data_IF_248991803634
#
_entry.id   IF_248991803634
#
_cell.length_a   1.000
_cell.length_b   1.000
_cell.length_c   1.000
_cell.angle_alpha   90.00
_cell.angle_beta   90.00
_cell.angle_gamma   90.00
#
_symmetry.space_group_name_H-M   'P 1'
#
loop_
_entity.id
_entity.type
_entity.pdbx_description
1 polymer ?
#
# COMPACT_ATOMS: atom_id res chain seq x y z
N UNK A 1 12.54 -13.99 32.36
CA UNK A 1 12.85 -12.76 32.30
C UNK A 1 13.28 -12.51 30.42
N UNK A 2 12.96 -12.38 29.36
CA UNK A 2 14.16 -12.01 28.30
C UNK A 2 14.59 -11.23 28.05
N UNK A 3 15.63 -10.75 28.07
CA UNK A 3 16.72 -9.96 28.26
C UNK A 3 16.68 -9.13 26.43
N UNK A 4 15.69 -8.10 26.52
CA UNK A 4 15.44 -7.47 25.33
C UNK A 4 17.40 -6.63 24.81
N UNK A 5 18.03 -7.40 23.97
CA UNK A 5 18.92 -7.15 23.20
C UNK A 5 18.64 -5.21 22.67
N UNK A 6 18.74 -4.66 23.29
CA UNK A 6 18.54 -3.32 22.80
C UNK A 6 19.71 -2.70 22.19
N UNK A 7 19.17 -3.07 21.07
CA UNK A 7 20.40 -2.04 19.50
C UNK A 7 21.07 -0.59 19.80
N UNK A 8 22.46 -0.84 19.80
CA UNK A 8 22.75 0.70 20.22
C UNK A 8 23.52 0.79 18.98
N UNK A 9 23.31 2.18 18.16
CA UNK A 9 24.16 2.38 17.07
C UNK A 9 25.38 4.13 17.79
N UNK A 10 26.78 3.31 17.83
CA UNK A 10 27.79 4.15 17.98
C UNK A 10 28.36 5.07 16.54
N UNK A 11 27.83 6.37 16.67
CA UNK A 11 28.50 7.00 15.79
C UNK A 11 29.34 7.82 16.13
N UNK A 12 30.29 7.78 15.46
CA UNK A 12 31.32 8.78 15.68
C UNK A 12 31.58 9.97 14.18
N UNK A 13 31.23 10.93 14.20
CA UNK A 13 31.38 12.19 13.21
C UNK A 13 32.68 12.34 12.88
N UNK A 14 32.35 13.32 12.07
CA UNK A 14 33.81 14.24 11.68
C UNK A 14 34.62 13.74 10.67
N UNK A 15 34.32 12.55 9.80
CA UNK A 15 34.73 12.11 8.82
C UNK A 15 34.40 12.48 7.48
N UNK A 16 34.94 13.07 6.63
CA UNK A 16 34.63 13.79 5.25
C UNK A 16 34.05 12.20 4.56
N UNK A 17 32.85 12.28 4.09
CA UNK A 17 32.62 11.40 2.65
C UNK A 17 32.97 11.61 1.58
N UNK A 18 33.46 10.50 0.75
CA UNK A 18 34.57 10.79 -0.15
C UNK A 18 33.48 9.33 -0.97
N UNK A 19 32.94 8.85 -2.34
CA UNK A 19 32.75 8.03 -3.36
C UNK A 19 31.79 8.05 -3.94
N UNK A 20 31.29 6.81 -4.34
CA UNK A 20 29.92 6.65 -5.47
C UNK A 20 28.90 5.80 -4.18
N UNK A 21 28.32 6.12 -4.47
CA UNK A 21 26.72 4.95 -4.38
C UNK A 21 25.71 5.04 -5.25
N UNK A 22 25.42 3.42 -5.35
CA UNK A 22 24.17 3.05 -5.91
C UNK A 22 22.87 3.37 -5.09
N UNK A 23 22.09 4.35 -6.02
CA UNK A 23 20.60 4.35 -4.93
C UNK A 23 19.99 3.25 -5.51
N UNK A 24 19.61 2.39 -4.12
CA UNK A 24 18.28 1.23 -4.50
C UNK A 24 16.92 1.95 -4.39
N UNK A 25 16.28 1.12 -4.66
CA UNK A 25 14.47 1.60 -4.83
C UNK A 25 14.16 2.22 -3.61
N UNK A 26 13.21 2.88 -3.89
CA UNK A 26 12.26 3.59 -3.10
C UNK A 26 11.61 2.52 -2.25
N UNK A 27 11.52 2.81 -0.93
CA UNK A 27 10.38 1.86 0.40
C UNK A 27 9.22 2.50 0.22
N UNK A 28 8.86 3.20 0.06
CA UNK A 28 7.51 4.00 -0.56
C UNK A 28 7.55 3.83 -0.78
N UNK A 29 7.61 4.17 -1.93
CA UNK A 29 7.16 3.40 -3.77
C UNK A 29 6.84 2.42 -4.17
N UNK A 30 7.37 1.35 -3.48
CA UNK A 30 7.53 -0.47 -3.80
C UNK A 30 6.57 -0.72 -2.87
N UNK A 31 5.93 0.07 -1.26
CA UNK A 31 4.78 -0.75 -1.07
C UNK A 31 3.58 0.17 -1.73
N UNK A 32 3.54 0.65 -1.84
CA UNK A 32 2.30 1.18 -2.81
C UNK A 32 1.89 0.30 -4.14
N UNK A 33 3.49 -0.01 -5.14
CA UNK A 33 3.60 -0.15 -6.14
C UNK A 33 2.72 -2.38 -6.07
N UNK A 34 3.66 -2.20 -4.55
CA UNK A 34 3.24 -3.73 -4.50
C UNK A 34 1.99 -4.30 -4.16
N UNK A 35 0.90 -3.17 -3.55
CA UNK A 35 -0.62 -3.12 -3.39
C UNK A 35 -0.95 -2.85 -4.21
N UNK A 36 -0.79 -2.32 -5.51
CA UNK A 36 -1.21 -2.21 -7.22
C UNK A 36 -1.07 -3.62 -7.86
N UNK A 37 -0.04 -3.95 -7.93
CA UNK A 37 0.55 -5.59 -8.12
C UNK A 37 -0.79 -6.25 -8.36
N UNK A 38 -1.36 -6.17 -7.01
CA UNK A 38 -2.45 -7.16 -6.23
C UNK A 38 -3.82 -7.29 -7.30
N UNK A 39 -4.12 -5.88 -7.84
CA UNK A 39 -5.46 -5.53 -8.07
C UNK A 39 -5.46 -5.92 -9.98
N UNK A 40 -4.73 -6.47 -10.50
CA UNK A 40 -4.59 -7.16 -11.81
C UNK A 40 -4.56 -8.51 -11.23
N UNK A 41 -4.91 -9.45 -12.56
CA UNK A 41 -5.09 -11.02 -12.83
C UNK A 41 -3.88 -11.30 -13.52
N UNK A 42 -3.42 -10.62 -13.95
CA UNK A 42 -2.21 -10.84 -14.86
C UNK A 42 -1.00 -10.61 -13.81
N UNK A 43 0.14 -11.27 -14.72
CA UNK A 43 1.34 -11.23 -13.59
C UNK A 43 2.31 -10.20 -13.84
N UNK A 44 2.60 -9.67 -12.92
CA UNK A 44 3.34 -8.41 -12.75
C UNK A 44 5.00 -8.60 -12.39
N UNK A 45 5.63 -8.31 -13.19
CA UNK A 45 7.22 -8.35 -12.10
C UNK A 45 7.63 -6.89 -12.37
N UNK A 46 7.92 -6.81 -10.58
CA UNK A 46 8.41 -5.51 -10.00
C UNK A 46 9.84 -5.68 -9.83
N UNK A 47 10.96 -4.70 -10.53
CA UNK A 47 12.48 -5.30 -10.30
C UNK A 47 13.14 -3.61 -9.26
N UNK A 48 13.87 -3.80 -9.05
CA UNK A 48 14.44 -2.81 -8.41
C UNK A 48 14.04 -2.53 -6.73
N UNK A 49 13.27 -3.58 -6.22
CA UNK A 49 12.82 -3.68 -4.85
C UNK A 49 13.94 -3.57 -3.68
N UNK A 50 13.54 -2.38 -2.72
CA UNK A 50 14.54 -2.30 -1.59
C UNK A 50 14.45 -3.90 -0.32
N UNK A 51 15.42 -4.44 -0.40
CA UNK A 51 15.24 -5.60 0.48
C UNK A 51 15.50 -5.18 2.51
N UNK A 52 14.08 -4.87 2.66
CA UNK A 52 13.97 -4.45 4.08
C UNK A 52 12.44 -5.22 4.38
N UNK A 53 13.07 -5.13 5.86
CA UNK A 53 11.84 -5.69 6.15
C UNK A 53 10.10 -5.59 5.82
N UNK A 54 9.90 -4.08 6.09
CA UNK A 54 8.49 -3.87 5.73
C UNK A 54 8.28 -4.30 3.96
N UNK A 55 8.93 -4.50 3.38
CA UNK A 55 8.95 -5.20 1.58
C UNK A 55 8.80 -6.65 2.00
N UNK A 56 9.34 -7.04 3.16
CA UNK A 56 9.47 -8.33 2.92
C UNK A 56 8.15 -9.11 3.84
N UNK A 57 7.58 -8.16 5.02
CA UNK A 57 6.16 -8.43 5.30
C UNK A 57 4.80 -8.08 4.71
N UNK A 58 4.96 -7.00 3.80
CA UNK A 58 3.94 -7.09 2.81
C UNK A 58 4.13 -7.98 1.79
N UNK A 59 5.06 -8.66 1.09
CA UNK A 59 5.10 -9.70 0.47
C UNK A 59 4.26 -10.56 1.21
N UNK A 60 5.24 -11.40 2.25
CA UNK A 60 4.17 -11.89 3.31
C UNK A 60 2.73 -12.22 3.11
N UNK A 61 1.78 -11.07 3.36
CA UNK A 61 0.63 -10.68 3.39
C UNK A 61 0.08 -10.72 1.98
N UNK A 62 0.93 -10.12 1.24
CA UNK A 62 0.43 -10.83 -0.10
C UNK A 62 0.14 -12.13 -0.26
N UNK A 63 0.84 -13.21 0.13
CA UNK A 63 1.06 -14.43 -0.24
C UNK A 63 0.08 -14.58 0.63
N UNK A 64 -0.21 -14.60 1.62
CA UNK A 64 -1.19 -14.94 3.19
C UNK A 64 -2.79 -15.00 2.31
N UNK A 65 -3.23 -13.75 1.53
CA UNK A 65 -4.13 -14.01 0.77
C UNK A 65 -4.37 -14.24 -0.06
N UNK A 66 -3.87 -15.10 -0.87
CA UNK A 66 -3.57 -16.17 -1.90
C UNK A 66 -3.18 -15.94 -2.65
N UNK A 67 -2.36 -14.46 -3.25
CA UNK A 67 -1.57 -14.33 -4.06
C UNK A 67 -0.66 -14.94 -4.34
N UNK A 68 0.39 -15.57 -5.69
CA UNK A 68 1.00 -15.68 -6.11
C UNK A 68 2.54 -15.06 -5.87
N UNK A 69 3.22 -15.11 -4.81
CA UNK A 69 4.44 -14.60 -4.92
C UNK A 69 5.69 -14.92 -5.18
N UNK A 70 6.40 -14.91 -6.16
CA UNK A 70 7.35 -15.16 -6.95
C UNK A 70 8.86 -14.59 -6.48
N UNK A 71 9.70 -14.93 -5.77
CA UNK A 71 11.14 -14.11 -5.16
C UNK A 71 12.03 -14.39 -6.47
N UNK A 72 12.64 -13.80 -7.53
CA UNK A 72 13.08 -14.11 -8.11
C UNK A 72 14.99 -14.14 -7.69
N UNK A 73 14.96 -12.83 -7.04
CA UNK A 73 15.95 -12.35 -6.72
C UNK A 73 15.73 -11.72 -5.13
N UNK A 74 16.64 -10.55 -4.26
CA UNK A 74 16.55 -10.42 -3.30
C UNK A 74 16.40 -8.85 -3.61
N UNK A 75 15.66 -8.24 -4.66
CA UNK A 75 15.59 -6.67 -5.39
C UNK A 75 14.21 -7.20 -6.88
N UNK A 76 13.92 -9.05 -6.74
CA UNK A 76 13.04 -8.49 -8.15
C UNK A 76 12.06 -9.57 -7.92
N UNK A 77 10.65 -9.31 -7.74
CA UNK A 77 9.81 -10.44 -7.49
C UNK A 77 8.70 -10.46 -8.41
N UNK A 78 8.03 -11.36 -8.63
CA UNK A 78 6.43 -11.90 -9.28
C UNK A 78 5.54 -11.35 -8.72
N UNK A 79 4.41 -11.02 -8.74
CA UNK A 79 3.35 -11.35 -8.44
C UNK A 79 2.07 -11.52 -9.07
N UNK A 80 1.38 -12.15 -8.66
CA UNK A 80 -0.60 -12.81 -9.54
C UNK A 80 -1.36 -12.37 -8.83
N UNK A 81 -2.16 -11.85 -8.67
CA UNK A 81 -3.69 -11.16 -7.95
C UNK A 81 -4.41 -12.12 -8.35
N UNK A 82 -4.63 -13.18 -9.37
CA UNK A 82 -5.70 -13.75 -10.19
C UNK A 82 -6.53 -14.84 -8.99
N UNK A 83 -5.23 -15.56 -7.95
CA UNK A 83 -5.85 -16.91 -6.92
C UNK A 83 -5.95 -16.03 -5.52
N UNK A 84 -6.41 -14.87 -5.26
CA UNK A 84 -6.60 -14.20 -3.65
C UNK A 84 -7.85 -14.46 -3.62
N UNK A 85 -8.40 -15.52 -2.47
CA UNK A 85 -9.32 -15.56 -2.01
C UNK A 85 -9.75 -15.24 -0.56
N UNK A 86 -8.76 -14.83 -0.20
CA UNK A 86 -9.08 -13.83 1.46
C UNK A 86 -9.07 -12.87 0.98
N UNK A 87 -10.13 -12.10 1.81
CA UNK A 87 -9.88 -10.11 1.81
C UNK A 87 -9.84 -10.23 2.80
N UNK A 88 -9.47 -11.04 4.14
CA UNK A 88 -9.07 -10.69 5.24
C UNK A 88 -8.01 -10.77 5.45
N UNK A 89 -7.42 -9.55 6.51
CA UNK A 89 -5.68 -9.55 6.71
C UNK A 89 -5.45 -9.34 7.77
N UNK A 90 -5.74 -10.45 8.80
CA UNK A 90 -5.46 -10.42 10.63
C UNK A 90 -4.22 -11.21 10.98
N UNK A 91 -3.20 -10.44 10.57
CA UNK A 91 -1.51 -11.30 11.13
C UNK A 91 -1.15 -10.39 11.91
N UNK A 92 -0.40 -10.72 13.21
CA UNK A 92 0.60 -10.42 13.65
C UNK A 92 1.72 -9.15 13.46
N UNK A 93 2.04 -10.21 11.96
CA UNK A 93 3.45 -9.59 11.69
C UNK A 93 2.80 -7.68 10.46
N UNK A 94 1.61 -7.70 10.49
CA UNK A 94 0.85 -6.54 9.68
C UNK A 94 0.67 -5.81 10.36
N UNK A 95 0.27 -6.23 12.04
CA UNK A 95 0.17 -4.85 12.53
C UNK A 95 1.04 -4.27 13.35
N UNK A 96 2.27 -4.92 13.00
CA UNK A 96 3.54 -4.42 12.96
C UNK A 96 3.94 -3.26 11.90
N UNK A 97 3.51 -2.98 10.60
CA UNK A 97 3.75 -2.52 9.92
C UNK A 97 2.35 -1.56 8.82
N UNK A 98 3.06 -0.38 9.12
CA UNK A 98 1.62 0.55 8.31
C UNK A 98 0.66 0.31 7.00
N UNK A 99 1.86 -0.26 6.45
CA UNK A 99 2.11 -0.18 4.80
C UNK A 99 0.66 -1.65 4.60
N UNK A 100 0.47 -2.40 5.33
CA UNK A 100 -0.56 -3.07 5.70
C UNK A 100 -2.20 -2.44 4.82
N UNK A 101 -2.22 -1.32 5.67
CA UNK A 101 -3.16 0.03 4.86
C UNK A 101 -3.03 0.10 3.48
N UNK A 102 -2.52 0.12 2.51
CA UNK A 102 -2.73 0.02 1.07
C UNK A 102 -3.34 -1.43 0.49
N UNK A 103 -3.01 -2.39 1.25
CA UNK A 103 -3.84 -3.51 1.25
C UNK A 103 -5.56 -3.24 1.19
N UNK A 104 -6.04 -2.51 2.30
CA UNK A 104 -7.18 -2.19 2.40
C UNK A 104 -7.83 -1.11 0.96
N UNK A 105 -7.04 -0.64 0.38
CA UNK A 105 -7.62 0.41 -1.08
C UNK A 105 -7.61 -0.47 -2.01
N UNK A 106 -6.31 -0.81 -2.33
CA UNK A 106 -6.29 -2.45 -3.45
C UNK A 106 -7.03 -3.21 -3.29
N UNK A 107 -7.48 -3.81 -2.22
CA UNK A 107 -8.66 -5.00 -1.87
C UNK A 107 -10.29 -4.55 -1.98
N UNK A 108 -10.51 -2.94 -1.50
CA UNK A 108 -12.06 -2.32 -1.84
C UNK A 108 -12.07 -2.29 -3.14
N UNK A 109 -11.09 -1.56 -3.57
CA UNK A 109 -11.14 -1.59 -5.52
C UNK A 109 -10.72 -2.85 -6.15
N UNK A 110 -10.59 -3.99 -6.12
CA UNK A 110 -10.80 -5.09 -6.65
C UNK A 110 -12.04 -5.81 -6.57
N UNK A 111 -12.36 -5.91 -5.34
CA UNK A 111 -13.40 -6.84 -4.91
C UNK A 111 -14.57 -6.53 -4.13
N UNK A 112 -14.46 -4.66 -4.14
CA UNK A 112 -15.74 -3.92 -3.80
C UNK A 112 -15.82 -4.29 -2.03
N UNK A 113 -14.70 -5.04 -1.14
CA UNK A 113 -14.70 -5.74 -0.09
C UNK A 113 -13.06 -5.55 0.91
N UNK A 114 -13.33 -5.58 1.49
CA UNK A 114 -11.85 -5.71 2.24
C UNK A 114 -11.60 -5.86 4.21
N UNK A 115 -10.82 -6.17 4.82
CA UNK A 115 -11.09 -6.58 6.07
C UNK A 115 -9.28 -6.77 6.36
N UNK A 116 -8.86 -5.01 6.68
CA UNK A 116 -7.40 -5.14 7.84
C UNK A 116 -7.48 -4.91 8.58
N UNK A 117 -6.32 -5.78 9.65
CA UNK A 117 -6.40 -5.55 11.33
C UNK A 117 -6.17 -3.51 11.19
N UNK A 118 -6.21 -3.06 12.45
CA UNK A 118 -5.81 -1.64 12.79
C UNK A 118 -4.15 -2.08 13.13
N UNK A 119 -3.20 -1.33 12.86
CA UNK A 119 -2.17 -1.38 13.12
C UNK A 119 -2.14 -1.19 14.01
N UNK A 120 -1.38 -1.68 15.25
CA UNK A 120 -0.78 -1.09 16.56
C UNK A 120 -0.06 0.36 16.94
N UNK A 121 -0.25 1.11 17.82
CA UNK A 121 0.10 1.95 17.63
C UNK A 121 1.82 2.07 17.32
N UNK A 122 2.58 2.58 16.42
CA UNK A 122 3.79 3.14 16.24
C UNK A 122 4.51 4.12 17.17
N UNK A 123 5.59 4.29 18.35
CA UNK A 123 5.91 4.78 19.33
C UNK A 123 6.18 6.39 18.62
N UNK A 124 5.81 6.55 17.63
CA UNK A 124 5.95 8.16 16.71
C UNK A 124 4.26 8.60 16.61
N UNK A 125 3.66 8.27 17.56
CA UNK A 125 2.01 9.30 17.70
C UNK A 125 1.10 8.63 17.13
N UNK A 126 0.02 8.88 17.48
CA UNK A 126 -1.24 8.62 16.73
C UNK A 126 -1.19 9.00 15.42
N UNK A 127 -1.81 8.34 14.72
CA UNK A 127 -2.19 8.82 13.02
C UNK A 127 -3.22 8.31 12.95
N UNK A 128 -4.28 9.31 12.64
CA UNK A 128 -5.36 8.76 12.63
C UNK A 128 -5.64 8.05 11.04
N UNK A 129 -6.62 7.30 10.79
CA UNK A 129 -7.38 6.83 9.47
C UNK A 129 -8.30 7.30 8.94
N UNK A 130 -8.95 8.76 9.72
CA UNK A 130 -9.49 9.01 9.33
C UNK A 130 -9.77 9.67 7.95
N UNK A 131 -8.61 10.36 6.85
CA UNK A 131 -8.78 10.38 5.90
C UNK A 131 -9.08 9.67 4.83
N UNK A 132 -8.25 8.30 4.95
CA UNK A 132 -8.64 6.77 4.31
C UNK A 132 -10.16 6.70 4.29
N UNK A 133 -10.82 6.49 5.61
CA UNK A 133 -12.33 6.18 5.71
C UNK A 133 -13.10 7.46 5.11
N UNK A 134 -12.77 8.25 4.93
CA UNK A 134 -14.01 9.77 4.57
C UNK A 134 -13.52 9.59 3.07
N UNK A 135 -12.42 9.15 2.62
CA UNK A 135 -11.75 8.61 0.67
C UNK A 135 -12.91 7.65 0.49
N UNK A 136 -12.58 6.81 1.21
CA UNK A 136 -14.27 5.26 0.71
C UNK A 136 -15.02 5.86 1.12
N UNK A 137 -15.57 6.18 2.02
CA UNK A 137 -17.26 6.65 2.09
C UNK A 137 -17.18 7.51 0.72
N UNK A 138 -16.41 8.55 0.53
CA UNK A 138 -16.60 9.29 -0.57
C UNK A 138 -17.12 8.55 -2.11
N UNK A 139 -16.47 7.60 -2.00
CA UNK A 139 -16.65 6.49 -3.33
C UNK A 139 -17.12 5.04 -3.01
N UNK A 140 -18.65 5.22 -1.92
CA UNK A 140 -19.77 5.00 -1.55
C UNK A 140 -19.46 3.53 -0.79
N UNK A 141 -18.16 3.31 -0.40
CA UNK A 141 -18.39 2.05 0.13
C UNK A 141 -18.84 2.70 1.98
N UNK A 142 -19.17 1.48 2.33
CA UNK A 142 -19.68 1.41 4.33
C UNK A 142 -18.28 1.00 4.61
N UNK A 143 -17.88 1.71 5.48
CA UNK A 143 -16.72 1.31 6.27
C UNK A 143 -17.10 1.34 7.96
N UNK A 144 -16.68 0.22 8.74
CA UNK A 144 -16.84 0.66 10.15
C UNK A 144 -15.73 -0.13 10.57
N UNK A 145 -15.48 0.16 12.07
CA UNK A 145 -14.05 -0.47 12.98
C UNK A 145 -14.72 -1.22 14.33
N UNK A 146 -14.39 -2.62 13.61
CA UNK A 146 -15.19 -3.49 15.04
C UNK A 146 -14.04 -4.69 15.53
N UNK A 147 -13.72 -4.54 16.55
CA UNK A 147 -12.84 -5.92 16.76
C UNK A 147 -11.54 -5.81 16.69
N UNK A 148 -11.41 -4.47 16.51
CA UNK A 148 -9.36 -3.90 15.88
C UNK A 148 -9.88 -3.82 14.54
N UNK A 149 -11.00 -4.61 13.87
CA UNK A 149 -10.49 -4.81 12.36
C UNK A 149 -11.28 -3.64 11.09
N UNK A 150 -10.44 -2.71 10.42
CA UNK A 150 -11.57 -1.90 9.46
C UNK A 150 -11.87 -2.61 8.56
N UNK A 151 -12.91 -2.96 8.52
CA UNK A 151 -13.94 -3.86 7.51
C UNK A 151 -14.85 -2.38 6.53
N UNK A 152 -14.60 -2.23 4.65
CA UNK A 152 -14.79 -2.05 3.91
C UNK A 152 -15.97 -2.74 3.02
N UNK A 153 -17.12 -2.21 2.54
CA UNK A 153 -17.94 -2.76 1.88
C UNK A 153 -18.31 -1.69 0.77
N UNK A 154 -18.39 -2.06 -0.55
CA UNK A 154 -19.50 -1.59 -1.34
C UNK A 154 -19.86 -2.16 -2.36
N UNK A 155 -21.55 -2.22 -2.90
CA UNK A 155 -22.16 -2.65 -3.95
C UNK A 155 -21.24 -2.24 -5.33
N UNK A 156 -20.73 -1.09 -5.48
CA UNK A 156 -19.65 -0.83 -6.90
C UNK A 156 -19.28 0.37 -6.00
N UNK A 157 -18.19 0.80 -6.52
CA UNK A 157 -17.31 2.19 -6.22
C UNK A 157 -17.58 3.25 -7.30
N UNK A 158 -17.96 4.47 -7.05
CA UNK A 158 -18.03 5.44 -7.98
C UNK A 158 -17.15 6.52 -7.63
N UNK A 159 -16.85 7.05 -8.91
CA UNK A 159 -15.70 8.05 -8.73
C UNK A 159 -16.24 9.44 -8.45
N UNK A 160 -16.11 9.75 -7.47
CA UNK A 160 -16.43 11.65 -6.61
C UNK A 160 -15.05 12.60 -6.81
N UNK A 161 -16.09 13.92 -5.79
CA UNK A 161 -14.77 14.90 -6.09
C UNK A 161 -14.78 14.70 -4.32
N UNK A 162 -13.03 14.35 -3.56
CA UNK A 162 -12.49 14.07 -2.40
C UNK A 162 -11.64 15.21 -2.29
N UNK A 163 -12.30 16.30 -1.13
CA UNK A 163 -11.32 16.79 0.00
C UNK A 163 -10.67 16.06 0.98
N UNK A 164 -9.34 16.02 1.17
CA UNK A 164 -8.50 15.64 2.05
C UNK A 164 -8.35 17.11 3.15
N UNK A 165 -8.84 16.98 4.55
CA UNK A 165 -8.90 18.15 5.12
C UNK A 165 -7.23 18.21 5.74
N UNK A 166 -6.73 17.08 5.63
CA UNK A 166 -4.89 17.05 5.96
C UNK A 166 -4.18 16.36 4.88
N UNK A 167 -2.76 16.92 4.19
CA UNK A 167 -2.27 16.06 3.66
C UNK A 167 -1.94 14.74 3.46
N UNK A 168 -2.07 13.64 3.55
CA UNK A 168 -1.46 11.97 3.95
C UNK A 168 -1.37 11.25 2.71
N UNK A 169 0.03 11.03 3.01
CA UNK A 169 0.47 10.25 1.78
C UNK A 169 -0.17 8.98 2.06
N UNK A 170 -0.90 8.24 3.38
CA UNK A 170 -1.15 6.75 2.90
C UNK A 170 -2.48 6.93 2.66
N UNK A 171 -3.84 8.13 2.91
CA UNK A 171 -5.05 8.37 2.54
C UNK A 171 -4.85 8.47 1.10
N UNK A 172 -3.83 9.16 0.17
CA UNK A 172 -3.45 9.57 -1.35
C UNK A 172 -3.61 8.44 -1.79
N UNK A 173 -2.78 7.52 -1.58
CA UNK A 173 -1.84 5.92 -1.55
C UNK A 173 -3.82 5.22 -1.97
N UNK A 174 -4.18 5.18 -1.05
CA UNK A 174 -5.48 4.39 -0.85
C UNK A 174 -6.72 4.58 -1.18
N UNK A 175 -6.51 5.78 -1.02
CA UNK A 175 -7.99 6.22 -2.21
C UNK A 175 -8.27 6.67 -3.46
N UNK A 176 -6.44 6.30 -3.99
CA UNK A 176 -6.19 6.15 -5.34
C UNK A 176 -6.37 5.11 -5.94
N UNK A 177 -5.48 3.79 -5.04
CA UNK A 177 -5.96 2.56 -5.44
C UNK A 177 -7.42 2.02 -5.40
N UNK A 178 -8.16 2.05 -4.52
CA UNK A 178 -9.75 2.08 -4.48
C UNK A 178 -10.50 2.72 -6.13
N UNK A 179 -10.23 4.13 -6.09
CA UNK A 179 -10.47 4.39 -7.28
C UNK A 179 -10.59 4.12 -8.37
N UNK A 180 -9.57 3.38 -8.77
CA UNK A 180 -8.28 2.85 -10.41
C UNK A 180 -9.71 1.52 -10.69
N UNK A 181 -10.49 1.63 -9.84
CA UNK A 181 -11.55 0.70 -10.41
C UNK A 181 -13.29 0.96 -10.00
N UNK A 182 -12.83 2.25 -9.74
CA UNK A 182 -14.75 2.92 -9.18
C UNK A 182 -15.14 3.71 -10.87
N UNK A 183 -16.19 3.49 -10.90
CA UNK A 183 -17.06 3.70 -12.42
C UNK A 183 -16.74 5.50 -12.48
N UNK A 184 -16.97 6.17 -13.71
CA UNK A 184 -16.36 7.15 -13.24
C UNK A 184 -15.43 8.23 -13.26
N UNK A 185 -15.55 9.36 -13.02
CA UNK A 185 -14.07 10.19 -12.59
C UNK A 185 -13.83 10.60 -11.07
N UNK A 186 -12.73 10.28 -10.64
CA UNK A 186 -12.32 10.54 -9.27
C UNK A 186 -11.18 11.55 -9.13
N UNK A 187 -11.98 12.80 -8.32
CA UNK A 187 -10.38 13.83 -8.38
C UNK A 187 -10.66 13.99 -6.72
N UNK A 188 -9.02 13.79 -6.29
CA UNK A 188 -8.50 13.91 -4.42
C UNK A 188 -8.07 15.23 -4.97
N UNK A 189 -8.06 16.61 -4.14
CA UNK A 189 -8.00 17.76 -3.61
C UNK A 189 -6.84 17.49 -2.13
N UNK A 190 -6.33 18.29 -2.00
CA UNK A 190 -4.99 18.86 -0.69
C UNK A 190 -4.65 16.79 -1.06
N UNK A 191 -4.44 16.29 -2.01
CA UNK A 191 -3.53 15.06 -2.25
C UNK A 191 -2.06 15.61 -1.53
N UNK A 192 -1.51 14.35 -0.90
CA UNK A 192 0.10 14.19 -0.71
C UNK A 192 0.64 14.58 -2.41
N UNK A 193 1.74 15.15 -2.45
CA UNK A 193 2.81 15.14 -3.56
C UNK A 193 4.16 14.81 -3.59
N UNK A 194 4.29 13.91 -2.33
CA UNK A 194 5.94 13.17 -2.90
C UNK A 194 5.87 12.63 -4.10
N UNK A 195 7.37 12.39 -4.37
CA UNK A 195 7.78 11.81 -5.40
C UNK A 195 7.24 10.56 -5.84
N UNK A 196 7.15 9.60 -4.78
CA UNK A 196 6.26 8.17 -4.81
C UNK A 196 5.16 7.75 -5.24
N UNK A 197 4.24 8.78 -4.46
CA UNK A 197 2.51 9.74 -4.75
C UNK A 197 2.92 9.23 -6.52
N UNK A 198 3.56 9.76 -7.37
CA UNK A 198 3.65 10.27 -9.03
C UNK A 198 3.84 9.14 -9.59
N UNK A 199 4.41 8.31 -9.02
CA UNK A 199 5.26 6.71 -9.45
C UNK A 199 4.28 5.87 -9.31
N UNK A 200 3.58 5.75 -7.86
CA UNK A 200 2.41 5.08 -7.65
C UNK A 200 1.73 5.17 -8.80
N UNK A 201 0.79 6.78 -8.79
CA UNK A 201 0.08 7.33 -10.49
C UNK A 201 0.55 6.51 -11.72
N UNK A 202 1.21 6.53 -11.98
CA UNK A 202 1.78 6.30 -13.34
C UNK A 202 1.80 4.90 -12.91
N UNK A 203 1.86 4.05 -12.13
CA UNK A 203 2.20 2.18 -12.29
C UNK A 203 0.75 1.85 -12.14
N UNK A 204 -0.71 2.62 -11.61
CA UNK A 204 -1.94 2.63 -11.09
C UNK A 204 -2.66 2.76 -12.54
N UNK A 205 -1.96 4.00 -13.34
CA UNK A 205 -3.09 4.45 -14.46
C UNK A 205 -2.28 3.60 -16.00
N UNK A 206 -1.40 3.11 -16.02
CA UNK A 206 -0.53 2.29 -16.90
C UNK A 206 -1.81 0.91 -17.08
N UNK A 207 -2.28 0.39 -15.95
CA UNK A 207 -3.08 -0.41 -15.74
C UNK A 207 -4.43 -0.73 -15.51
N UNK A 208 -4.98 0.47 -15.70
CA UNK A 208 -6.48 0.37 -16.25
C UNK A 208 -6.85 0.48 -17.19
N UNK A 209 -6.39 1.54 -18.36
CA UNK A 209 -6.65 1.71 -19.56
C UNK A 209 -5.76 1.65 -21.01
N UNK A 210 -4.13 1.10 -21.09
CA UNK A 210 -3.17 1.73 -21.77
C UNK A 210 -2.79 0.03 -22.18
N UNK A 211 -3.11 -0.37 -23.53
CA UNK A 211 -2.48 -1.15 -24.67
C UNK A 211 -1.08 -0.47 -25.09
N UNK A 212 -0.34 -1.12 -25.34
CA UNK A 212 1.02 -0.58 -25.90
C UNK A 212 0.52 0.29 -27.26
N UNK A 213 -0.42 0.41 -27.83
CA UNK A 213 -0.94 1.38 -28.67
C UNK A 213 -1.09 2.75 -28.80
N UNK A 214 -1.02 3.06 -27.12
CA UNK A 214 -1.39 4.52 -26.67
C UNK A 214 -0.63 5.44 -26.20
N UNK A 215 0.88 4.72 -26.07
CA UNK A 215 1.90 5.61 -26.00
C UNK A 215 3.14 6.13 -27.19
#
# INVERSE_FOLDING_TARGET
MRCKMENQYIIKGGTPLKGEVTIGGAKNAALGILAAAIMTDETVTIENLPDVRDINVLLQAIEGIGATVQRINSHTVKINGSTIGNITIDYDSIRKIRASYYLLGALLGKYNKAQVALPGGCDIGSRPIDQHLKGFRALGATVTIEHGMINTFADSLVGNHIFLDVVSVGATINIMLASCMAEGRTVIENAAKEPHIVDAVSYTHLRAHETEADL
#
